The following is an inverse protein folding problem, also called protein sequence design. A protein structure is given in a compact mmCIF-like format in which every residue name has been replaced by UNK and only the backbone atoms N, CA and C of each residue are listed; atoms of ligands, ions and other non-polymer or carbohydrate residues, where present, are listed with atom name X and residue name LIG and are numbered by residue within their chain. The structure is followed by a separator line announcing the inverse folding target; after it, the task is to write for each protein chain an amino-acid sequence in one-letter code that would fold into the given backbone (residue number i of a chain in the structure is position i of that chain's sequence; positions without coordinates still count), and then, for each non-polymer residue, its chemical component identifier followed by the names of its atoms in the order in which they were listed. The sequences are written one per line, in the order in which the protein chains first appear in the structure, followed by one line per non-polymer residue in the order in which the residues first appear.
data_IF_624123855094
#
_entry.id   IF_624123855094
#
_cell.length_a   1.000
_cell.length_b   1.000
_cell.length_c   1.000
_cell.angle_alpha   90.00
_cell.angle_beta   90.00
_cell.angle_gamma   90.00
#
_symmetry.space_group_name_H-M   'P 1'
#
loop_
_entity.id
_entity.type
_entity.pdbx_description
1 polymer ?
#
# COMPACT_ATOMS: atom_id res chain seq x y z
N UNK A 1 -22.85 1.76 -22.28
CA UNK A 1 -23.75 0.88 -21.62
C UNK A 1 -23.49 0.65 -20.41
N UNK A 2 -23.24 0.75 -19.09
CA UNK A 2 -22.96 0.83 -17.73
C UNK A 2 -22.40 -0.99 -17.61
N UNK A 3 -21.31 -0.99 -17.06
CA UNK A 3 -21.18 -2.34 -16.58
C UNK A 3 -21.25 -2.31 -14.92
N UNK A 4 -22.60 -3.04 -15.23
CA UNK A 4 -22.92 -3.39 -13.75
C UNK A 4 -22.16 -4.41 -13.86
N UNK A 5 -21.47 -4.62 -12.32
CA UNK A 5 -20.86 -6.19 -11.83
C UNK A 5 -22.32 -6.34 -11.18
N UNK A 6 -22.47 -7.78 -11.58
CA UNK A 6 -24.00 -7.67 -11.53
C UNK A 6 -23.41 -9.02 -10.40
N UNK A 7 -23.53 -8.46 -9.24
CA UNK A 7 -23.88 -8.73 -7.86
C UNK A 7 -24.98 -9.74 -8.35
N UNK A 8 -24.86 -10.87 -7.41
CA UNK A 8 -26.02 -12.31 -7.50
C UNK A 8 -27.05 -12.22 -6.42
N UNK A 9 -26.40 -11.07 -5.36
CA UNK A 9 -27.61 -10.49 -4.22
C UNK A 9 -27.13 -9.21 -4.11
N UNK A 10 -28.23 -8.18 -4.06
CA UNK A 10 -27.85 -6.84 -3.52
C UNK A 10 -27.33 -6.47 -1.89
N UNK A 11 -27.97 -8.16 -1.01
CA UNK A 11 -27.79 -7.61 0.60
C UNK A 11 -27.29 -9.07 0.61
N UNK A 12 -26.23 -9.48 1.49
CA UNK A 12 -26.55 -10.82 2.50
C UNK A 12 -26.32 -10.69 3.58
N UNK A 13 -27.40 -11.10 4.78
CA UNK A 13 -27.59 -10.95 6.18
C UNK A 13 -26.67 -12.12 7.02
N UNK A 14 -26.19 -11.81 8.12
CA UNK A 14 -25.71 -12.54 8.90
C UNK A 14 -26.01 -12.50 10.05
N UNK A 15 -26.32 -13.72 11.16
CA UNK A 15 -26.98 -13.63 12.64
C UNK A 15 -26.95 -14.68 12.44
N UNK A 16 -27.40 -14.80 14.34
CA UNK A 16 -27.39 -15.98 15.07
C UNK A 16 -28.85 -16.45 14.71
N UNK A 17 -29.07 -18.08 15.28
CA UNK A 17 -30.19 -18.85 14.74
C UNK A 17 -31.15 -18.44 16.09
N UNK A 18 -30.78 -17.28 17.03
CA UNK A 18 -31.80 -16.77 17.81
C UNK A 18 -32.46 -15.68 17.47
N UNK A 19 -31.94 -14.99 16.69
CA UNK A 19 -32.41 -13.63 16.26
C UNK A 19 -33.40 -13.89 14.92
N UNK A 20 -33.34 -14.89 14.36
CA UNK A 20 -33.83 -15.28 13.28
C UNK A 20 -35.10 -14.59 12.70
N UNK A 21 -36.19 -14.70 13.88
CA UNK A 21 -37.98 -13.96 13.59
C UNK A 21 -37.42 -12.45 13.53
N UNK A 22 -36.61 -11.40 13.58
CA UNK A 22 -36.12 -10.07 13.39
C UNK A 22 -35.51 -10.16 12.37
N UNK A 23 -34.64 -11.00 11.92
CA UNK A 23 -34.07 -11.31 10.34
C UNK A 23 -34.95 -11.50 9.44
N UNK A 24 -35.83 -12.42 9.55
CA UNK A 24 -36.80 -13.12 8.19
C UNK A 24 -37.66 -11.55 8.18
N UNK A 25 -38.16 -11.10 9.09
CA UNK A 25 -38.95 -9.92 9.06
C UNK A 25 -38.51 -9.01 8.23
N UNK A 26 -37.09 -8.63 8.35
CA UNK A 26 -36.35 -7.44 7.40
C UNK A 26 -36.20 -7.77 5.46
N UNK A 27 -35.70 -9.65 5.96
CA UNK A 27 -35.62 -9.48 4.87
C UNK A 27 -37.20 -10.03 3.62
N UNK A 28 -38.43 -10.92 4.72
CA UNK A 28 -39.08 -10.12 3.95
C UNK A 28 -39.67 -8.91 3.27
N UNK A 29 -39.49 -7.92 4.17
CA UNK A 29 -39.85 -6.47 3.52
C UNK A 29 -38.93 -6.00 2.41
N UNK A 30 -37.90 -6.32 2.51
CA UNK A 30 -36.46 -5.97 1.75
C UNK A 30 -37.26 -6.46 0.01
N UNK A 31 -37.46 -7.71 0.31
CA UNK A 31 -38.00 -8.62 -0.91
C UNK A 31 -39.29 -8.51 -1.31
N UNK A 32 -39.81 -7.54 -0.95
CA UNK A 32 -41.26 -6.84 -1.00
C UNK A 32 -41.07 -5.85 -1.96
N UNK A 33 -39.62 -5.56 -1.66
CA UNK A 33 -39.11 -3.77 -2.32
C UNK A 33 -38.38 -4.32 -3.46
N UNK A 34 -38.32 -5.71 -4.05
CA UNK A 34 -37.39 -6.57 -5.47
C UNK A 34 -36.02 -6.26 -4.83
N UNK A 35 -35.54 -6.34 -4.12
CA UNK A 35 -34.02 -6.54 -3.16
C UNK A 35 -33.97 -8.31 -3.32
N UNK A 36 -32.80 -8.20 -3.72
CA UNK A 36 -31.91 -9.94 -4.03
C UNK A 36 -31.26 -10.05 -2.81
N UNK A 37 -31.70 -11.02 -1.57
CA UNK A 37 -31.27 -11.11 -0.01
C UNK A 37 -30.69 -12.52 -0.55
N UNK A 38 -29.69 -12.62 -0.03
CA UNK A 38 -29.36 -13.94 0.31
C UNK A 38 -29.63 -13.98 1.70
N UNK A 39 -30.17 -14.93 2.21
CA UNK A 39 -30.81 -15.40 3.41
C UNK A 39 -30.74 -17.02 3.55
N UNK A 40 -29.76 -17.73 4.31
CA UNK A 40 -29.23 -18.76 4.37
C UNK A 40 -30.71 -19.91 4.97
N UNK A 41 -31.69 -19.73 5.08
CA UNK A 41 -32.68 -20.89 4.95
C UNK A 41 -33.48 -21.05 3.65
N UNK A 42 -33.53 -20.01 2.95
CA UNK A 42 -33.68 -20.40 1.37
C UNK A 42 -32.66 -20.62 0.52
N UNK A 43 -31.78 -20.88 0.91
CA UNK A 43 -30.86 -21.37 0.26
C UNK A 43 -30.33 -22.72 0.83
N UNK A 44 -31.02 -23.38 1.20
CA UNK A 44 -30.77 -24.84 1.57
C UNK A 44 -30.36 -25.89 -0.05
N UNK A 45 -30.87 -25.49 -0.49
CA UNK A 45 -30.81 -26.74 -1.94
C UNK A 45 -29.75 -26.45 -2.46
N UNK A 46 -28.84 -25.07 -2.28
CA UNK A 46 -27.56 -24.19 -2.79
C UNK A 46 -26.53 -24.73 -2.10
N UNK A 47 -26.90 -24.66 -0.85
CA UNK A 47 -25.57 -25.38 -0.15
C UNK A 47 -25.40 -26.97 0.20
N UNK A 48 -26.09 -27.46 -0.12
CA UNK A 48 -26.39 -28.99 -0.15
C UNK A 48 -24.79 -29.32 -0.85
N UNK A 49 -24.18 -29.79 0.03
CA UNK A 49 -22.78 -30.74 -0.69
C UNK A 49 -21.83 -29.67 -0.78
N UNK A 50 -21.89 -28.19 -0.83
CA UNK A 50 -20.88 -27.64 -0.77
C UNK A 50 -19.59 -26.99 0.59
N UNK A 51 -18.59 -27.65 0.57
CA UNK A 51 -18.18 -26.92 1.28
C UNK A 51 -18.51 -25.29 2.07
N UNK A 52 -19.17 -25.29 3.24
CA UNK A 52 -20.13 -24.15 3.94
C UNK A 52 -18.81 -22.93 4.09
N UNK A 53 -18.10 -23.06 4.16
CA UNK A 53 -16.86 -22.15 4.47
C UNK A 53 -16.24 -21.48 3.03
N UNK A 54 -16.09 -22.00 2.08
CA UNK A 54 -15.85 -21.55 0.93
C UNK A 54 -16.80 -20.64 0.47
N UNK A 55 -18.00 -21.97 0.40
CA UNK A 55 -19.33 -20.96 -0.17
C UNK A 55 -19.53 -19.41 0.38
N UNK A 56 -19.87 -19.89 1.79
CA UNK A 56 -20.03 -18.24 2.28
C UNK A 56 -19.15 -17.48 1.99
N UNK A 57 -17.81 -17.93 2.04
CA UNK A 57 -16.19 -16.88 1.57
C UNK A 57 -16.97 -16.10 -0.01
N UNK A 58 -17.38 -16.91 -0.61
CA UNK A 58 -17.65 -16.48 -1.68
C UNK A 58 -18.68 -15.81 -1.86
N UNK A 59 -19.49 -15.53 -1.20
CA UNK A 59 -20.89 -14.44 -1.16
C UNK A 59 -20.76 -13.64 -0.35
N UNK A 60 -20.36 -13.74 0.89
CA UNK A 60 -19.73 -12.27 1.48
C UNK A 60 -18.69 -11.11 1.06
N UNK A 61 -17.64 -12.12 -0.25
CA UNK A 61 -16.61 -11.89 -0.55
C UNK A 61 -16.14 -11.04 -1.89
N UNK A 62 -17.62 -11.70 -2.73
CA UNK A 62 -17.71 -11.25 -4.16
C UNK A 62 -18.96 -11.28 -4.63
N UNK A 63 -20.12 -11.72 -4.10
CA UNK A 63 -21.41 -12.27 -4.63
C UNK A 63 -22.73 -11.22 -4.29
N UNK A 64 -22.04 -10.71 -3.10
CA UNK A 64 -23.20 -9.60 -2.51
C UNK A 64 -22.75 -8.26 -2.46
N UNK A 65 -23.49 -7.36 -2.50
CA UNK A 65 -23.03 -6.16 -2.65
C UNK A 65 -22.55 -5.66 -1.26
N UNK A 66 -23.58 -5.62 -0.23
CA UNK A 66 -23.22 -5.50 0.87
C UNK A 66 -23.85 -6.51 2.11
N UNK A 67 -22.78 -6.73 2.91
CA UNK A 67 -23.23 -7.38 4.07
C UNK A 67 -23.99 -6.71 5.75
N UNK A 68 -24.97 -7.58 5.91
CA UNK A 68 -25.69 -6.83 7.20
C UNK A 68 -25.70 -7.90 8.06
N UNK A 69 -24.79 -7.50 9.37
CA UNK A 69 -24.05 -8.22 10.35
C UNK A 69 -25.32 -7.72 11.13
N UNK A 70 -26.68 -8.57 12.07
CA UNK A 70 -27.15 -8.55 13.10
C UNK A 70 -25.98 -9.14 14.37
N UNK A 71 -26.17 -8.42 14.69
CA UNK A 71 -24.96 -8.57 16.51
C UNK A 71 -26.09 -8.09 17.29
N UNK A 72 -25.65 -9.55 17.67
CA UNK A 72 -26.52 -9.64 19.17
C UNK A 72 -25.20 -10.86 20.03
N UNK A 73 -25.62 -10.70 21.78
CA UNK A 73 -24.90 -11.67 22.48
C UNK A 73 -24.65 -13.32 21.81
N UNK A 74 -25.60 -13.54 21.10
CA UNK A 74 -25.87 -14.90 20.63
C UNK A 74 -24.75 -14.93 19.28
N UNK A 75 -25.06 -14.00 18.33
CA UNK A 75 -23.98 -13.83 17.30
C UNK A 75 -23.05 -13.72 17.79
N UNK A 76 -22.21 -13.29 19.02
CA UNK A 76 -21.22 -12.71 19.68
C UNK A 76 -20.51 -14.39 19.68
N UNK A 77 -20.91 -14.59 20.58
CA UNK A 77 -20.90 -16.39 21.13
C UNK A 77 -21.00 -17.22 20.28
N UNK A 78 -21.63 -17.27 19.76
CA UNK A 78 -21.84 -18.58 18.75
C UNK A 78 -21.63 -18.65 16.60
N UNK A 79 -21.81 -17.89 16.47
CA UNK A 79 -21.51 -17.46 15.42
C UNK A 79 -20.21 -16.66 15.72
N UNK A 80 -19.43 -15.74 15.63
CA UNK A 80 -18.07 -15.00 16.33
C UNK A 80 -17.28 -15.46 16.40
N UNK A 81 -17.29 -16.94 17.68
CA UNK A 81 -16.33 -17.60 18.07
C UNK A 81 -15.79 -18.96 17.50
N UNK A 82 -14.91 -18.66 16.98
CA UNK A 82 -14.00 -19.74 15.92
C UNK A 82 -12.61 -19.27 15.80
N UNK A 83 -11.62 -20.30 15.72
CA UNK A 83 -10.55 -19.84 15.25
C UNK A 83 -10.38 -20.13 13.68
N UNK A 84 -11.50 -21.00 12.86
CA UNK A 84 -11.78 -20.41 11.30
C UNK A 84 -12.62 -19.00 11.02
N UNK A 85 -12.62 -18.33 11.50
CA UNK A 85 -13.54 -17.23 11.30
C UNK A 85 -12.47 -15.84 10.65
N UNK A 86 -11.34 -15.93 11.86
CA UNK A 86 -10.44 -14.91 11.72
C UNK A 86 -10.07 -15.07 10.33
N UNK A 87 -9.69 -15.72 9.62
CA UNK A 87 -9.33 -14.94 7.88
C UNK A 87 -9.93 -14.99 7.42
N UNK A 88 -11.57 -14.89 7.38
CA UNK A 88 -12.37 -14.27 6.35
C UNK A 88 -12.68 -12.98 6.34
N UNK A 89 -12.23 -12.80 8.08
CA UNK A 89 -12.74 -11.76 8.92
C UNK A 89 -11.35 -10.67 8.59
N UNK A 90 -10.14 -10.64 8.21
CA UNK A 90 -9.02 -10.50 8.02
C UNK A 90 -9.29 -9.43 6.62
N UNK A 91 -9.78 -10.03 5.00
CA UNK A 91 -9.73 -9.28 4.36
C UNK A 91 -11.28 -8.78 4.07
N UNK A 92 -12.20 -9.27 4.72
CA UNK A 92 -13.56 -8.15 5.02
C UNK A 92 -13.05 -6.81 5.53
N UNK A 93 -12.40 -6.67 6.73
CA UNK A 93 -11.58 -5.98 7.43
C UNK A 93 -10.68 -5.10 6.47
N UNK A 94 -10.00 -5.33 5.38
CA UNK A 94 -9.23 -4.76 4.71
C UNK A 94 -9.50 -3.88 3.45
N UNK A 95 -10.89 -4.46 3.38
CA UNK A 95 -11.90 -3.29 2.14
C UNK A 95 -12.35 -1.96 2.86
N UNK A 96 -11.87 -0.87 2.28
CA UNK A 96 -11.38 0.13 2.25
C UNK A 96 -13.26 1.11 1.97
N UNK A 97 -14.09 0.21 2.02
CA UNK A 97 -15.48 1.17 1.35
C UNK A 97 -16.56 0.53 2.81
N UNK A 98 -17.37 1.04 2.94
CA UNK A 98 -18.41 0.85 3.76
C UNK A 98 -19.34 -0.45 3.21
N UNK A 99 -18.75 -1.72 3.06
CA UNK A 99 -19.36 -3.38 2.96
C UNK A 99 -20.33 -3.60 3.97
N UNK A 100 -19.55 -3.57 4.97
CA UNK A 100 -20.64 -3.94 6.15
C UNK A 100 -21.27 -3.10 6.99
N UNK A 101 -22.41 -3.40 7.14
CA UNK A 101 -23.57 -2.69 7.72
C UNK A 101 -24.01 -3.35 9.34
N UNK A 102 -23.87 -2.95 9.94
CA UNK A 102 -23.98 -3.53 11.46
C UNK A 102 -25.46 -2.92 12.04
N UNK A 103 -26.06 -4.11 12.38
CA UNK A 103 -27.18 -3.93 12.96
C UNK A 103 -26.88 -4.69 14.53
N UNK A 104 -27.03 -3.51 15.33
CA UNK A 104 -27.15 -4.13 17.16
C UNK A 104 -28.14 -4.22 17.41
N UNK A 105 -28.61 -5.48 17.89
CA UNK A 105 -29.72 -6.17 18.69
C UNK A 105 -29.77 -6.11 19.77
N UNK A 106 -28.62 -6.02 20.85
CA UNK A 106 -28.40 -5.94 21.80
C UNK A 106 -27.09 -5.22 22.40
N UNK A 107 -26.88 -5.17 23.59
CA UNK A 107 -25.63 -4.81 24.52
C UNK A 107 -24.17 -5.08 23.51
N UNK A 108 -24.26 -6.22 22.93
CA UNK A 108 -23.52 -6.67 22.36
C UNK A 108 -22.48 -5.83 21.89
N UNK A 109 -21.27 -6.11 21.90
CA UNK A 109 -20.02 -5.14 21.33
C UNK A 109 -19.45 -6.29 19.92
N UNK A 110 -19.46 -6.21 18.72
CA UNK A 110 -18.65 -7.31 17.73
C UNK A 110 -17.28 -6.90 17.70
N UNK A 111 -16.74 -7.96 18.81
CA UNK A 111 -15.34 -8.01 19.00
C UNK A 111 -14.38 -7.58 17.43
N UNK A 112 -13.41 -6.84 17.34
CA UNK A 112 -12.67 -6.62 15.90
C UNK A 112 -13.22 -5.47 15.03
N UNK A 113 -14.56 -5.01 15.52
CA UNK A 113 -15.05 -3.89 15.07
C UNK A 113 -14.66 -2.36 15.60
N UNK A 114 -13.75 -1.63 14.56
CA UNK A 114 -13.17 -0.39 15.03
C UNK A 114 -14.31 0.27 15.67
N UNK A 115 -14.45 0.75 16.93
CA UNK A 115 -15.14 1.81 18.15
C UNK A 115 -15.97 3.18 16.78
N UNK A 116 -15.38 3.39 15.91
CA UNK A 116 -15.34 4.78 14.57
C UNK A 116 -16.58 4.16 13.70
N UNK A 117 -17.34 2.72 13.57
CA UNK A 117 -18.32 2.45 12.41
C UNK A 117 -19.63 2.21 13.19
N UNK A 118 -20.30 3.65 12.42
CA UNK A 118 -22.01 3.41 12.60
C UNK A 118 -22.49 2.34 12.88
N UNK A 119 -23.24 2.17 13.48
CA UNK A 119 -24.26 0.76 13.21
C UNK A 119 -25.67 1.44 13.38
N UNK A 120 -26.94 1.06 13.19
CA UNK A 120 -28.26 0.76 13.45
C UNK A 120 -28.68 0.16 14.76
N UNK A 121 -29.01 0.57 15.71
CA UNK A 121 -29.84 0.03 16.74
C UNK A 121 -31.25 -0.16 16.72
N UNK A 122 -31.01 -1.84 16.64
CA UNK A 122 -32.68 -2.52 16.58
C UNK A 122 -33.77 -2.10 17.28
N UNK A 123 -33.66 -2.05 18.70
CA UNK A 123 -34.56 -1.72 19.38
C UNK A 123 -35.08 -0.53 19.07
N UNK A 124 -34.14 0.53 18.67
CA UNK A 124 -34.62 1.96 18.45
C UNK A 124 -35.16 2.37 17.04
N UNK A 125 -34.43 1.59 15.85
CA UNK A 125 -34.76 1.60 14.71
C UNK A 125 -36.25 0.71 14.41
N UNK A 126 -36.58 -0.33 14.99
CA UNK A 126 -37.47 -1.82 14.35
C UNK A 126 -37.56 -1.87 13.08
N UNK A 127 -38.12 -2.48 12.48
CA UNK A 127 -37.95 -3.51 11.40
C UNK A 127 -38.24 -2.20 10.31
N UNK A 128 -38.91 -1.79 10.20
CA UNK A 128 -38.98 -0.60 9.59
C UNK A 128 -37.88 0.42 9.20
N UNK A 129 -37.24 0.84 10.14
CA UNK A 129 -36.54 1.99 10.56
C UNK A 129 -34.91 1.12 9.67
N UNK A 130 -34.83 -0.34 10.15
CA UNK A 130 -33.71 -1.52 9.60
C UNK A 130 -34.03 -1.14 7.90
N UNK A 131 -35.38 -1.50 7.55
CA UNK A 131 -35.37 -1.57 6.10
C UNK A 131 -35.01 -0.53 5.29
N UNK A 132 -35.64 0.46 5.46
CA UNK A 132 -35.41 2.02 5.20
C UNK A 132 -33.66 2.53 5.40
N UNK A 133 -33.38 1.86 6.03
CA UNK A 133 -31.79 2.46 6.10
C UNK A 133 -31.10 1.86 5.05
N UNK A 134 -31.18 0.68 4.50
CA UNK A 134 -30.93 -0.66 3.58
C UNK A 134 -31.11 -0.31 2.15
N UNK A 135 -32.50 0.11 2.29
CA UNK A 135 -33.10 0.41 1.05
C UNK A 135 -32.21 2.24 0.85
N UNK A 136 -32.20 2.85 1.70
CA UNK A 136 -31.52 4.40 1.40
C UNK A 136 -29.84 4.06 1.13
N UNK A 137 -29.24 2.79 1.62
CA UNK A 137 -27.87 2.43 1.10
C UNK A 137 -27.74 1.76 -0.37
N UNK A 138 -29.11 1.47 -0.57
CA UNK A 138 -28.79 0.38 -1.84
C UNK A 138 -29.51 1.68 -3.11
N UNK A 139 -30.55 2.58 -2.58
CA UNK A 139 -31.35 4.06 -3.20
C UNK A 139 -30.17 4.73 -3.41
N UNK A 140 -28.70 5.14 -2.86
CA UNK A 140 -28.11 6.07 -3.28
C UNK A 140 -27.38 6.16 -4.39
N UNK A 141 -27.53 5.24 -5.36
CA UNK A 141 -26.91 4.96 -6.52
C UNK A 141 -27.28 6.16 -7.73
N UNK A 142 -28.81 7.09 -7.41
CA UNK A 142 -28.52 7.75 -7.84
C UNK A 142 -27.70 9.42 -7.77
N UNK A 143 -27.12 9.33 -6.62
CA UNK A 143 -26.04 10.55 -6.85
C UNK A 143 -24.66 9.26 -6.27
N UNK A 144 -24.71 8.64 -7.16
CA UNK A 144 -23.31 7.93 -8.03
C UNK A 144 -22.26 9.42 -7.67
N UNK A 145 -21.44 9.80 -6.71
CA UNK A 145 -20.36 10.95 -6.86
C UNK A 145 -19.61 10.25 -7.33
N UNK A 146 -18.90 11.20 -9.15
CA UNK A 146 -18.44 10.52 -9.65
C UNK A 146 -17.10 9.73 -9.19
N UNK A 147 -16.30 8.75 -9.51
CA UNK A 147 -15.48 8.27 -9.24
C UNK A 147 -14.47 9.28 -8.71
N UNK A 148 -14.16 9.44 -7.61
CA UNK A 148 -12.82 10.39 -6.94
C UNK A 148 -11.31 10.01 -8.08
N UNK A 149 -11.41 8.71 -8.25
CA UNK A 149 -10.18 8.25 -8.89
C UNK A 149 -10.20 9.17 -10.46
N UNK A 150 -9.28 9.80 -10.51
CA UNK A 150 -9.61 10.58 -11.51
C UNK A 150 -8.49 9.75 -13.18
N UNK A 151 -8.01 8.43 -12.81
CA UNK A 151 -7.43 8.13 -14.30
C UNK A 151 -5.77 8.34 -13.86
N UNK A 152 -5.35 9.22 -12.99
CA UNK A 152 -3.63 9.53 -13.19
C UNK A 152 -3.46 8.35 -12.07
N UNK A 153 -1.93 8.41 -12.11
CA UNK A 153 -1.01 8.23 -10.37
C UNK A 153 -1.28 8.88 -9.78
N UNK A 154 -1.67 8.30 -8.48
CA UNK A 154 -1.86 9.14 -7.41
C UNK A 154 -0.32 10.02 -7.05
N UNK A 155 -0.72 11.13 -6.65
CA UNK A 155 0.43 12.36 -6.52
C UNK A 155 0.28 12.95 -5.09
N UNK A 156 -0.85 12.72 -4.59
CA UNK A 156 -1.07 13.18 -3.01
C UNK A 156 -1.25 12.37 -2.43
N UNK A 157 -1.72 12.50 -0.99
CA UNK A 157 -1.64 11.54 -0.24
C UNK A 157 -3.29 10.61 0.34
N UNK A 158 -4.19 12.11 -0.61
CA UNK A 158 -6.13 12.03 -0.29
C UNK A 158 -5.90 11.42 -1.83
N UNK A 159 -5.58 11.04 -2.66
CA UNK A 159 -5.27 10.36 -3.89
C UNK A 159 -4.73 9.02 -3.95
N UNK A 160 -3.50 8.60 -2.90
CA UNK A 160 -3.42 7.80 -2.33
C UNK A 160 -4.59 6.98 -1.63
N UNK A 161 -4.91 7.56 -1.15
CA UNK A 161 -6.40 7.18 -0.02
C UNK A 161 -7.31 6.65 -0.40
N UNK A 162 -7.39 7.24 -1.58
CA UNK A 162 -8.97 7.09 -3.01
C UNK A 162 -8.26 5.78 -3.89
N UNK A 163 -7.01 5.52 -4.44
CA UNK A 163 -6.81 4.44 -4.80
C UNK A 163 -6.86 3.28 -3.59
N UNK A 164 -7.11 3.37 -3.08
CA UNK A 164 -6.61 2.10 -1.81
C UNK A 164 -8.09 1.83 -1.26
N UNK A 165 -9.27 3.06 -1.48
CA UNK A 165 -10.73 2.79 -1.35
C UNK A 165 -11.31 2.00 -2.51
N UNK A 166 -10.86 3.02 -3.96
CA UNK A 166 -11.66 2.74 -4.85
C UNK A 166 -10.77 1.48 -5.70
N UNK A 167 -9.83 1.09 -5.35
CA UNK A 167 -9.36 0.10 -5.85
C UNK A 167 -9.37 -0.38 -7.76
N UNK A 168 -9.01 0.91 -8.30
CA UNK A 168 -9.74 0.63 -9.44
C UNK A 168 -8.64 -0.58 -9.77
N UNK A 169 -8.82 -1.22 -11.55
CA UNK A 169 -7.51 -1.93 -12.21
C UNK A 169 -6.44 -1.33 -12.04
N UNK A 170 -5.34 -2.16 -11.33
CA UNK A 170 -3.70 -1.82 -11.26
C UNK A 170 -3.71 -1.13 -9.85
N UNK A 171 -4.62 -1.12 -8.99
CA UNK A 171 -4.39 -0.88 -7.81
C UNK A 171 -3.11 -0.73 -7.13
N UNK A 172 -2.78 -1.85 -7.12
CA UNK A 172 -1.52 -2.43 -6.59
C UNK A 172 -0.17 -1.69 -7.10
N UNK A 173 0.11 -1.69 -8.53
CA UNK A 173 1.12 -0.77 -8.87
C UNK A 173 0.38 1.05 -8.79
N UNK A 174 -0.60 1.47 -8.81
CA UNK A 174 -1.24 2.91 -8.88
C UNK A 174 -0.62 3.45 -6.89
N UNK A 175 -0.87 2.48 -6.33
CA UNK A 175 -0.34 2.59 -4.57
C UNK A 175 0.90 2.65 -4.38
N UNK A 176 1.91 1.71 -5.06
CA UNK A 176 3.26 1.81 -4.99
C UNK A 176 3.96 2.85 -5.37
N UNK A 177 3.16 3.17 -6.74
CA UNK A 177 3.88 4.50 -7.54
C UNK A 177 3.42 5.66 -5.99
N UNK A 178 2.22 5.73 -6.19
CA UNK A 178 2.44 6.89 -4.81
C UNK A 178 3.45 6.76 -3.71
N UNK A 179 3.06 5.91 -3.53
CA UNK A 179 4.03 5.57 -2.09
C UNK A 179 5.75 5.86 -2.58
N UNK A 180 5.82 5.41 -3.54
CA UNK A 180 7.19 5.85 -4.17
C UNK A 180 7.27 7.22 -3.88
N UNK A 181 6.43 7.77 -4.56
CA UNK A 181 6.67 9.78 -4.91
C UNK A 181 6.54 10.29 -3.62
N UNK A 182 5.69 9.87 -2.42
CA UNK A 182 5.52 10.15 -1.11
C UNK A 182 6.76 10.08 -0.38
N UNK A 183 7.20 9.03 -0.08
CA UNK A 183 8.52 8.85 0.11
C UNK A 183 9.72 9.39 -0.34
N UNK A 184 9.96 9.68 -1.88
CA UNK A 184 11.45 10.53 -2.30
C UNK A 184 11.16 11.84 -1.51
N UNK A 185 9.61 12.19 -1.97
CA UNK A 185 9.06 13.86 -1.14
C UNK A 185 9.21 14.44 -0.41
N UNK A 186 9.65 13.49 0.64
CA UNK A 186 9.37 13.42 2.08
C UNK A 186 10.98 13.41 2.63
N UNK A 187 12.27 12.82 1.85
CA UNK A 187 13.26 13.43 1.71
C UNK A 187 13.68 14.62 0.94
N UNK A 188 12.91 15.64 0.43
CA UNK A 188 13.19 16.60 -0.35
C UNK A 188 14.71 17.84 0.25
N UNK A 189 14.15 17.74 1.42
CA UNK A 189 15.16 18.37 1.83
C UNK A 189 16.77 17.91 1.94
N UNK A 190 17.26 16.84 2.40
CA UNK A 190 17.97 16.43 2.20
C UNK A 190 18.81 16.08 0.90
N UNK A 191 18.01 15.85 -0.48
CA UNK A 191 18.14 16.06 -1.37
C UNK A 191 18.32 17.38 -2.13
N UNK A 192 18.13 18.43 -1.31
CA UNK A 192 18.32 19.94 -1.57
C UNK A 192 19.68 19.83 -0.78
N UNK A 193 20.11 19.29 0.44
CA UNK A 193 20.97 19.87 0.59
C UNK A 193 22.30 19.14 -0.13
N UNK A 194 21.89 17.81 -0.40
CA UNK A 194 22.92 17.08 -1.51
C UNK A 194 23.40 17.71 -2.63
N UNK A 195 22.64 18.56 -3.25
CA UNK A 195 22.42 19.12 -4.42
C UNK A 195 23.69 20.44 -4.74
N UNK A 196 23.37 21.16 -3.21
CA UNK A 196 24.22 22.25 -2.84
C UNK A 196 25.28 21.80 -2.06
N UNK A 197 25.85 20.52 -1.90
CA UNK A 197 26.89 19.46 -1.17
C UNK A 197 26.98 20.32 -0.35
N UNK A 198 25.76 20.66 0.74
CA UNK A 198 25.73 21.01 2.02
C UNK A 198 25.72 19.73 2.98
N UNK A 199 26.32 19.34 4.20
CA UNK A 199 26.53 18.64 5.11
C UNK A 199 26.86 20.12 6.59
N UNK A 200 26.01 19.40 7.07
CA UNK A 200 26.09 19.98 8.77
C UNK A 200 27.25 19.60 9.58
N UNK A 201 28.19 20.06 10.29
CA UNK A 201 29.31 19.38 10.71
C UNK A 201 29.03 18.39 11.47
N UNK A 202 29.27 17.20 11.36
CA UNK A 202 29.14 16.11 12.85
C UNK A 202 29.96 16.10 13.42
N UNK A 203 30.84 16.97 13.72
CA UNK A 203 32.10 16.97 15.03
C UNK A 203 33.14 16.15 14.96
N UNK A 204 33.22 15.18 13.66
CA UNK A 204 34.71 14.32 13.49
C UNK A 204 35.53 15.43 12.49
N UNK A 205 36.65 15.12 13.29
CA UNK A 205 38.15 15.68 12.58
C UNK A 205 38.87 14.80 12.08
N UNK A 206 39.18 13.94 11.62
CA UNK A 206 39.97 13.13 11.03
C UNK A 206 41.66 13.66 10.72
N UNK A 207 42.97 12.62 10.78
CA UNK A 207 43.38 12.84 10.45
C UNK A 207 44.41 11.90 9.20
N UNK A 208 45.52 12.30 8.75
CA UNK A 208 46.12 11.89 7.66
C UNK A 208 45.91 10.62 7.76
N UNK A 209 46.58 9.54 9.26
CA UNK A 209 46.69 8.48 8.85
C UNK A 209 45.17 7.97 8.83
N UNK A 210 44.43 8.41 9.41
CA UNK A 210 42.46 8.16 8.88
C UNK A 210 42.06 8.34 7.87
N UNK A 211 42.87 9.07 6.73
CA UNK A 211 41.95 9.29 5.89
C UNK A 211 41.63 8.36 4.91
N UNK A 212 42.88 7.33 4.48
CA UNK A 212 42.55 6.18 3.29
C UNK A 212 41.51 5.09 4.18
N UNK A 213 41.64 4.92 5.48
CA UNK A 213 40.80 3.98 6.06
C UNK A 213 39.13 4.66 5.74
N UNK A 214 39.34 5.39 6.22
CA UNK A 214 37.44 6.41 6.23
C UNK A 214 36.56 5.83 4.39
N UNK A 215 37.96 5.88 3.55
CA UNK A 215 37.17 6.42 2.26
C UNK A 215 37.27 4.83 1.90
N UNK A 216 37.87 4.08 2.31
CA UNK A 216 37.56 2.30 1.99
C UNK A 216 36.61 2.29 2.98
N UNK A 217 36.37 2.27 4.26
CA UNK A 217 34.97 2.07 5.36
C UNK A 217 33.55 2.77 3.98
N UNK A 218 33.98 3.74 3.56
CA UNK A 218 32.71 4.28 2.93
C UNK A 218 32.63 3.50 1.63
N UNK A 219 33.56 3.66 0.91
CA UNK A 219 32.88 2.52 -0.52
C UNK A 219 32.66 1.41 0.20
N UNK A 220 33.02 0.50 1.17
CA UNK A 220 32.35 -0.54 1.29
C UNK A 220 30.67 -0.49 2.12
N UNK A 221 30.24 0.74 2.57
CA UNK A 221 29.21 0.94 3.07
C UNK A 221 28.52 1.48 1.44
N UNK A 222 28.91 1.98 0.73
CA UNK A 222 27.74 2.49 -0.21
C UNK A 222 27.60 1.01 -0.98
N UNK A 223 28.56 0.24 -0.96
CA UNK A 223 28.56 -1.24 -1.49
C UNK A 223 27.65 -2.28 -1.29
N UNK A 224 27.10 -2.20 0.19
CA UNK A 224 26.15 -2.65 0.90
C UNK A 224 24.64 -1.82 0.70
N UNK A 225 24.87 -0.37 0.61
CA UNK A 225 23.77 0.19 0.57
C UNK A 225 22.65 -0.04 -0.65
N UNK A 226 23.26 -0.15 -1.87
CA UNK A 226 23.70 -0.59 -3.00
C UNK A 226 22.63 -2.15 -3.49
N UNK A 227 23.52 -3.21 -2.59
CA UNK A 227 23.10 -4.55 -3.04
C UNK A 227 21.53 -4.54 -2.30
N UNK A 228 21.05 -3.73 -0.90
CA UNK A 228 20.02 -4.00 -0.49
C UNK A 228 18.92 -3.89 -1.44
N UNK A 229 19.12 -2.68 -2.95
CA UNK A 229 18.46 -2.56 -3.93
C UNK A 229 17.64 -3.77 -4.55
N UNK A 230 18.32 -4.64 -5.07
CA UNK A 230 18.23 -5.77 -5.32
C UNK A 230 17.71 -6.98 -4.84
N UNK A 231 17.60 -6.84 -3.36
CA UNK A 231 16.58 -7.99 -2.30
C UNK A 231 15.31 -7.43 -2.07
N UNK A 232 15.27 -5.77 -2.29
CA UNK A 232 13.99 -4.97 -2.21
C UNK A 232 13.01 -5.43 -3.40
N UNK A 233 13.90 -5.29 -4.33
CA UNK A 233 13.41 -5.68 -6.05
C UNK A 233 13.23 -7.31 -6.41
N UNK A 234 13.63 -8.54 -5.61
CA UNK A 234 13.77 -9.63 -5.73
C UNK A 234 12.24 -10.14 -6.51
N UNK A 235 12.42 -11.15 -7.43
CA UNK A 235 11.09 -11.84 -7.57
C UNK A 235 10.18 -12.19 -6.79
N UNK A 236 10.53 -12.83 -5.60
CA UNK A 236 10.38 -13.50 -4.38
C UNK A 236 9.18 -11.99 -3.69
N UNK A 237 10.14 -11.33 -3.18
CA UNK A 237 9.48 -9.72 -2.72
C UNK A 237 8.57 -9.48 -3.81
N UNK A 238 8.33 -8.94 -4.76
CA UNK A 238 7.56 -8.32 -5.43
C UNK A 238 6.32 -9.74 -5.81
N UNK A 239 6.69 -10.86 -5.88
CA UNK A 239 5.13 -11.81 -5.70
C UNK A 239 4.82 -11.52 -4.32
N UNK A 240 5.07 -11.66 -3.43
CA UNK A 240 5.02 -11.28 -2.10
C UNK A 240 4.35 -10.22 -2.01
N UNK A 241 3.77 -9.31 -2.46
CA UNK A 241 3.82 -7.89 -2.33
C UNK A 241 2.78 -7.59 -3.02
N UNK A 242 2.82 -7.73 -4.67
CA UNK A 242 1.96 -7.32 -5.95
C UNK A 242 0.80 -8.69 -5.68
N UNK A 243 1.08 -10.23 -5.53
CA UNK A 243 0.23 -11.02 -6.06
C UNK A 243 0.83 -11.32 -7.25
N UNK A 244 0.44 -12.65 -7.79
CA UNK A 244 0.78 -13.39 -8.82
C UNK A 244 -0.17 -12.75 -10.17
N UNK A 245 0.32 -12.85 -11.50
CA UNK A 245 -1.11 -12.72 -12.25
C UNK A 245 -2.24 -13.10 -12.20
N UNK A 246 -3.45 -12.55 -11.41
CA UNK A 246 -4.92 -12.81 -11.10
C UNK A 246 -5.02 -12.96 -10.06
N UNK A 247 -4.34 -12.92 -9.03
CA UNK A 247 -4.05 -12.66 -7.37
C UNK A 247 -4.51 -11.49 -7.25
N UNK A 248 -4.54 -10.71 -6.01
CA UNK A 248 -4.22 -9.50 -5.38
C UNK A 248 -3.35 -9.97 -4.57
N UNK A 249 -3.04 -8.22 -4.90
CA UNK A 249 -1.77 -8.06 -3.95
C UNK A 249 -2.11 -7.24 -2.84
N UNK A 250 -1.04 -7.23 -1.88
CA UNK A 250 -1.23 -7.12 -0.63
C UNK A 250 -0.86 -5.69 -0.23
N UNK A 251 -1.39 -4.79 0.50
CA UNK A 251 -1.44 -3.24 0.44
C UNK A 251 -0.51 -3.05 1.54
N UNK A 252 -0.35 -4.06 2.65
CA UNK A 252 0.75 -3.77 3.79
C UNK A 252 2.27 -3.78 2.96
N UNK A 253 2.33 -5.07 2.22
CA UNK A 253 3.74 -5.29 1.86
C UNK A 253 3.75 -4.43 0.57
N UNK A 254 3.24 -3.76 -0.18
CA UNK A 254 3.61 -2.96 -0.95
C UNK A 254 3.38 -1.78 -0.36
N UNK A 255 3.21 -1.22 0.53
CA UNK A 255 3.39 -0.36 1.74
C UNK A 255 5.04 -0.54 2.33
N UNK A 256 5.20 -1.61 2.76
CA UNK A 256 6.78 -1.96 3.20
C UNK A 256 7.81 -2.18 2.55
N UNK A 257 7.75 -2.45 1.00
CA UNK A 257 8.72 -2.10 -0.15
C UNK A 257 8.95 -1.32 -0.66
N UNK A 258 7.69 -0.30 -0.60
CA UNK A 258 8.06 1.11 -1.11
C UNK A 258 9.14 2.02 -0.54
N UNK A 259 8.81 1.36 1.02
CA UNK A 259 9.36 2.04 2.20
C UNK A 259 10.56 1.79 2.30
N UNK A 260 11.14 0.38 1.73
CA UNK A 260 11.99 -0.02 1.92
C UNK A 260 13.04 0.42 0.61
N UNK A 261 12.68 0.56 -0.37
CA UNK A 261 12.80 1.49 -1.56
C UNK A 261 13.42 3.20 -1.60
N UNK A 262 12.63 3.76 -0.68
CA UNK A 262 12.86 4.97 -0.36
C UNK A 262 13.59 4.97 0.67
N UNK A 263 13.93 4.10 1.77
CA UNK A 263 14.95 4.43 2.57
C UNK A 263 16.32 4.06 2.23
N UNK A 264 16.37 3.22 1.05
CA UNK A 264 17.68 3.44 0.71
C UNK A 264 18.53 4.23 0.29
N UNK A 265 17.12 5.06 -0.67
CA UNK A 265 17.42 6.32 -1.39
C UNK A 265 18.13 7.46 -0.34
N UNK A 266 17.23 7.14 0.77
CA UNK A 266 17.77 8.46 2.14
C UNK A 266 18.58 8.27 2.22
N UNK A 267 19.33 6.91 2.58
CA UNK A 267 20.40 6.00 3.39
C UNK A 267 21.72 6.54 2.00
N UNK A 268 21.53 6.61 0.57
CA UNK A 268 22.46 7.34 -0.32
C UNK A 268 22.97 8.75 0.29
N UNK A 269 21.63 9.74 0.52
CA UNK A 269 21.62 10.71 0.67
C UNK A 269 22.70 11.49 1.97
N UNK A 270 22.30 10.17 3.30
CA UNK A 270 22.84 10.14 4.34
C UNK A 270 24.84 9.89 4.18
N UNK A 271 24.47 9.05 3.47
CA UNK A 271 26.41 8.37 3.34
C UNK A 271 26.86 9.62 2.64
N UNK A 272 26.46 10.59 1.46
CA UNK A 272 27.13 11.64 0.64
C UNK A 272 27.26 12.86 1.94
N UNK A 273 26.45 13.06 2.88
CA UNK A 273 26.47 14.00 3.83
C UNK A 273 26.95 13.80 4.81
N UNK A 274 27.54 12.56 5.83
CA UNK A 274 28.21 12.05 6.36
C UNK A 274 29.77 12.24 6.34
N UNK A 275 30.07 11.74 5.00
CA UNK A 275 31.60 12.19 4.02
C UNK A 275 31.51 13.84 4.21
N UNK A 276 30.76 14.78 3.67
CA UNK A 276 30.68 16.02 3.40
C UNK A 276 31.08 16.71 5.37
N UNK A 277 30.68 16.17 6.08
CA UNK A 277 30.57 16.45 7.09
C UNK A 277 31.49 16.41 8.03
N UNK A 278 32.08 15.29 7.68
CA UNK A 278 33.53 15.01 8.05
C UNK A 278 35.03 16.15 8.15
N UNK A 279 35.37 16.62 9.25
CA UNK A 279 36.77 17.13 8.90
C UNK A 279 38.02 16.43 8.58
N UNK A 280 38.53 17.43 7.22
CA UNK A 280 39.57 16.87 6.77
C UNK A 280 40.67 17.92 6.80
N UNK A 281 41.64 17.82 7.87
CA UNK A 281 42.99 18.63 7.65
C UNK A 281 43.27 18.97 6.56
N UNK A 282 43.88 17.59 5.57
CA UNK A 282 44.83 17.84 4.49
C UNK A 282 44.16 17.97 3.43
N UNK A 283 44.28 19.22 3.07
CA UNK A 283 43.73 19.91 1.52
C UNK A 283 43.02 18.70 0.15
N UNK A 284 44.64 17.62 -0.09
CA UNK A 284 44.61 16.76 -1.17
C UNK A 284 43.30 15.36 -0.41
N UNK A 285 43.89 15.26 0.46
CA UNK A 285 42.64 13.82 0.98
C UNK A 285 41.27 14.53 1.55
N UNK A 286 41.06 15.98 1.94
CA UNK A 286 39.76 16.80 1.37
C UNK A 286 39.03 16.59 0.46
N UNK A 287 39.83 16.84 -0.99
CA UNK A 287 39.50 16.86 -2.20
C UNK A 287 39.07 15.44 -2.76
N UNK A 288 39.92 14.33 -2.31
CA UNK A 288 39.37 13.11 -2.46
C UNK A 288 38.30 12.33 -1.55
N UNK A 289 37.89 13.23 -0.57
CA UNK A 289 36.79 12.74 0.05
C UNK A 289 35.17 13.38 -0.21
N UNK A 290 35.60 14.84 -0.98
CA UNK A 290 34.67 15.52 -1.79
C UNK A 290 34.12 14.84 -2.97
N UNK A 291 35.15 14.44 -3.83
CA UNK A 291 34.85 13.30 -4.91
C UNK A 291 34.25 12.29 -4.56
N UNK A 292 34.64 11.45 -3.79
CA UNK A 292 33.88 10.08 -3.27
C UNK A 292 32.22 10.78 -3.07
N UNK A 293 32.24 11.82 -2.04
CA UNK A 293 31.01 12.33 -1.70
C UNK A 293 29.86 11.62 -3.13
N UNK A 294 30.50 12.35 -4.05
CA UNK A 294 30.08 12.40 -5.40
C UNK A 294 29.28 11.24 -6.29
N UNK A 295 29.98 9.96 -5.58
CA UNK A 295 29.74 8.33 -6.02
C UNK A 295 28.28 8.43 -6.10
N UNK A 296 27.51 8.98 -5.48
CA UNK A 296 25.77 8.46 -5.40
C UNK A 296 25.26 9.48 -6.46
N UNK A 297 25.90 10.41 -6.49
CA UNK A 297 25.28 11.55 -7.59
C UNK A 297 24.44 10.80 -8.76
N UNK A 298 25.22 9.79 -9.52
CA UNK A 298 24.42 9.08 -10.52
C UNK A 298 23.50 7.92 -9.82
N UNK A 299 23.24 7.18 -8.59
CA UNK A 299 22.23 6.47 -8.27
C UNK A 299 20.97 7.31 -7.63
N UNK A 300 21.50 8.43 -7.41
CA UNK A 300 20.32 9.43 -6.66
C UNK A 300 19.56 9.90 -7.42
N UNK A 301 20.30 10.58 -8.99
CA UNK A 301 19.37 10.91 -9.90
C UNK A 301 18.86 9.65 -10.73
N UNK A 302 18.79 8.59 -10.84
CA UNK A 302 18.10 7.29 -11.61
C UNK A 302 17.18 7.03 -10.35
N UNK A 303 17.40 7.05 -9.53
CA UNK A 303 15.98 6.72 -8.33
C UNK A 303 14.26 7.56 -8.52
N UNK A 304 15.38 8.97 -8.93
CA UNK A 304 14.10 10.08 -9.17
C UNK A 304 13.68 9.79 -10.33
N UNK A 305 13.93 9.47 -11.44
CA UNK A 305 13.99 9.00 -12.85
C UNK A 305 13.30 7.89 -12.81
N UNK A 306 13.67 7.09 -12.21
CA UNK A 306 12.73 5.57 -12.15
C UNK A 306 11.28 5.71 -11.77
N UNK A 307 10.85 6.66 -10.40
CA UNK A 307 10.11 7.19 -9.69
C UNK A 307 8.80 8.06 -10.64
N UNK A 308 9.54 8.82 -11.52
CA UNK A 308 8.90 9.94 -12.38
C UNK A 308 8.25 8.84 -13.49
N UNK A 309 9.13 8.55 -13.78
CA UNK A 309 8.46 7.53 -15.53
C UNK A 309 8.03 6.74 -14.76
N UNK A 310 8.24 6.19 -13.72
CA UNK A 310 6.67 4.93 -13.18
C UNK A 310 6.07 5.51 -13.46
N UNK A 311 5.32 6.29 -12.50
CA UNK A 311 4.03 7.43 -12.38
C UNK A 311 3.79 7.41 -14.14
N UNK A 312 4.33 8.31 -14.72
CA UNK A 312 4.30 8.51 -15.51
C UNK A 312 3.43 7.31 -16.99
N UNK A 313 3.92 6.26 -17.04
CA UNK A 313 3.33 5.24 -17.35
C UNK A 313 2.32 4.52 -16.97
N UNK A 314 2.22 5.01 -15.29
CA UNK A 314 1.03 4.26 -14.84
C UNK A 314 -0.04 5.42 -14.89
N UNK A 315 0.24 6.71 -15.46
CA UNK A 315 -1.39 7.31 -15.65
C UNK A 315 -2.46 6.92 -16.99
N UNK A 316 -3.36 6.30 -16.98
CA UNK A 316 -4.08 5.66 -17.80
C UNK A 316 -4.05 3.99 -17.98
N UNK A 317 -3.14 3.78 -16.82
CA UNK A 317 -3.46 2.33 -16.90
C UNK A 317 -4.40 1.75 -16.09
N UNK A 318 -5.66 2.14 -15.66
CA UNK A 318 -6.53 1.70 -15.25
C UNK A 318 -7.77 1.63 -16.31
N UNK A 319 -7.68 2.49 -17.23
CA UNK A 319 -8.42 2.62 -18.33
C UNK A 319 -8.39 1.53 -19.38
N UNK A 320 -7.12 1.26 -19.37
CA UNK A 320 -6.13 0.20 -20.55
C UNK A 320 -6.56 -0.87 -19.88
N UNK A 321 -6.44 -1.26 -18.79
CA UNK A 321 -6.93 -2.83 -18.14
C UNK A 321 -8.33 -3.21 -18.23
N UNK A 322 -9.11 -1.78 -18.35
CA UNK A 322 -10.63 -1.70 -18.28
C UNK A 322 -10.75 -2.23 -20.08
N UNK A 323 -10.62 -1.61 -20.24
CA UNK A 323 -10.47 -2.11 -22.05
C UNK A 323 -9.99 -3.34 -22.38
N UNK A 324 -9.37 -4.30 -21.23
CA UNK A 324 -8.89 -5.58 -21.79
C UNK A 324 -7.78 -5.48 -22.21
N UNK A 325 -6.84 -4.72 -22.37
CA UNK A 325 -5.60 -4.45 -22.33
C UNK A 325 -5.01 -5.59 -22.12
N UNK A 326 -3.25 -5.94 -22.41
CA UNK A 326 -2.62 -6.64 -21.28
C UNK A 326 -1.60 -5.83 -21.35
N UNK A 327 -1.11 -5.21 -19.95
CA UNK A 327 -0.19 -4.09 -19.73
C UNK A 327 1.14 -4.91 -19.23
N UNK A 328 2.39 -4.91 -20.00
CA UNK A 328 3.54 -5.37 -19.26
C UNK A 328 4.34 -3.97 -18.98
N UNK A 329 5.03 -3.84 -17.54
CA UNK A 329 5.46 -2.87 -17.16
C UNK A 329 7.02 -3.18 -17.03
N UNK A 330 8.18 -2.45 -17.72
CA UNK A 330 9.25 -2.67 -17.17
C UNK A 330 10.09 -1.57 -16.83
N UNK A 331 10.71 -1.71 -15.61
CA UNK A 331 11.48 -0.75 -15.36
C UNK A 331 12.87 -1.12 -14.97
N UNK A 332 13.78 -0.31 -15.30
CA UNK A 332 15.06 -0.83 -15.26
C UNK A 332 15.66 0.48 -14.64
N UNK A 333 16.48 -0.10 -13.53
CA UNK A 333 17.35 1.10 -12.35
C UNK A 333 18.85 0.55 -12.20
N UNK A 334 19.61 1.15 -13.12
CA UNK A 334 21.05 1.10 -13.59
C UNK A 334 22.17 1.62 -12.59
N UNK A 335 21.98 0.95 -11.57
CA UNK A 335 22.82 1.76 -10.51
C UNK A 335 24.78 1.55 -10.78
N UNK A 336 25.08 2.59 -11.50
CA UNK A 336 26.41 2.79 -11.91
C UNK A 336 27.27 3.50 -11.24
N UNK A 337 28.70 3.47 -11.04
CA UNK A 337 29.28 4.75 -10.76
C UNK A 337 29.73 5.20 -12.33
N UNK A 338 29.83 6.71 -11.78
CA UNK A 338 29.99 7.60 -13.06
C UNK A 338 31.78 7.50 -13.22
N UNK A 339 31.90 6.45 -14.54
CA UNK A 339 33.44 6.89 -14.99
C UNK A 339 34.36 8.30 -15.00
N UNK A 340 33.47 9.40 -15.38
CA UNK A 340 34.15 10.30 -14.98
C UNK A 340 34.54 10.83 -13.38
N UNK A 341 33.65 10.81 -12.50
CA UNK A 341 33.93 10.67 -11.15
C UNK A 341 34.92 9.84 -10.88
N UNK A 342 35.31 8.71 -11.02
CA UNK A 342 35.61 7.80 -10.95
C UNK A 342 37.70 8.17 -11.22
N UNK A 343 37.42 8.36 -12.21
CA UNK A 343 38.71 9.01 -12.97
C UNK A 343 39.06 10.51 -11.78
N UNK A 344 38.01 11.19 -11.54
CA UNK A 344 38.48 12.13 -10.82
C UNK A 344 39.45 11.24 -9.39
N UNK A 345 38.59 10.60 -8.87
CA UNK A 345 39.04 10.45 -7.32
C UNK A 345 40.00 9.93 -7.45
N UNK A 346 40.35 8.61 -8.54
CA UNK A 346 41.88 8.73 -8.60
C UNK A 346 43.11 9.57 -9.02
N UNK A 347 42.63 10.54 -9.18
CA UNK A 347 43.31 11.51 -9.55
C UNK A 347 43.56 12.33 -7.98
N UNK A 348 42.70 12.39 -7.26
CA UNK A 348 42.64 13.30 -6.10
C UNK A 348 43.16 12.16 -5.09
N UNK A 349 43.06 10.94 -5.13
CA UNK A 349 43.84 9.89 -4.58
C UNK A 349 45.31 10.09 -4.37
N UNK A 350 45.43 10.04 -6.16
CA UNK A 350 47.34 9.86 -6.13
C UNK A 350 47.82 11.21 -5.96
N UNK A 351 47.40 12.63 -5.97
CA UNK A 351 47.68 13.95 -5.65
C UNK A 351 48.14 13.40 -3.60
N UNK A 352 46.66 13.23 -3.14
CA UNK A 352 46.99 12.86 -1.78
C UNK A 352 48.06 11.99 -1.32
N UNK A 353 48.66 11.04 -1.81
CA UNK A 353 49.57 10.21 -2.10
C UNK A 353 51.10 11.09 -2.31
N UNK A 354 51.28 11.98 -2.99
CA UNK A 354 52.20 12.71 -3.32
C UNK A 354 52.54 13.67 -2.48
N UNK A 355 51.44 14.36 -1.58
CA UNK A 355 52.01 14.94 -0.29
C UNK A 355 52.29 14.40 0.98
N UNK A 356 52.42 12.71 0.84
CA UNK A 356 52.88 11.91 2.27
C UNK A 356 54.13 11.28 1.49
N UNK A 357 55.04 11.78 0.42
CA UNK A 357 56.10 11.13 0.26
C UNK A 357 56.94 12.44 0.25
N UNK A 358 56.54 13.54 0.08
CA UNK A 358 57.39 14.46 0.49
C UNK A 358 57.51 15.92 1.71
#
# INVERSE_FOLDING_TARGET
MTNDETFDYDIAVSFAGEDRELVRAVVTHLKDHDIKVFFDEDSTSEMWGENLVDFLQAIYGRRARYAVLFVSQHYVSKKWTGYERQAAQDRAFQQSAPYILPVRIDEAELPGLHSTIGYIDAEFAGVDGIVDAILSKLGDRTKARPPKFDGRAPRTTEAIATVLSERPPGWEFLLYGGLLLQGITALEEKYRDHVIEFASHNGKVINDSEGLPLLRTKLTSISTIISNVERVLSPEAQTAAFGKPGEEGDPERIEHLARRLTSIYGELLDWSADLRATGVANDALRHAVNVEARFVDGPIRQVRALVEQYLSELDGLSARLHAGENVNLTFTLAITLDPVTSEEFDRALDAYRDTQIN
#
